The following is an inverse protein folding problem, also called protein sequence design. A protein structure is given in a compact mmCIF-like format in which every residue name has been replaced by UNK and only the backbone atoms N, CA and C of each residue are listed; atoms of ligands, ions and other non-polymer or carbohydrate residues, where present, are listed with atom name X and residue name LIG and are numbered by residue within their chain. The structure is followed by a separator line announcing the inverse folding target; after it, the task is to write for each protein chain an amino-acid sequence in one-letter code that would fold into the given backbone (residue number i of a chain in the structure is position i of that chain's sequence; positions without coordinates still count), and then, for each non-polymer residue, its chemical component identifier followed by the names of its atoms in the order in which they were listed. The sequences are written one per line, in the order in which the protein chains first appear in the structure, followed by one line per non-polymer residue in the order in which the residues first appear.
data_IF_209323020853
#
_entry.id   IF_209323020853
#
_cell.length_a   1.000
_cell.length_b   1.000
_cell.length_c   1.000
_cell.angle_alpha   90.00
_cell.angle_beta   90.00
_cell.angle_gamma   90.00
#
_symmetry.space_group_name_H-M   'P 1'
#
loop_
_entity.id
_entity.type
_entity.pdbx_description
1 polymer ?
#
# COMPACT_ATOMS: atom_id res chain seq x y z
N UNK A 1 -15.41 -10.48 -2.31
CA UNK A 1 -15.94 -8.82 -3.39
C UNK A 1 -16.05 -9.87 -4.89
N UNK A 2 -15.19 -10.75 -5.27
CA UNK A 2 -16.02 -11.57 -6.25
C UNK A 2 -17.11 -11.96 -6.49
N UNK A 3 -17.46 -13.26 -5.81
CA UNK A 3 -18.53 -13.58 -5.27
C UNK A 3 -20.03 -12.51 -4.64
N UNK A 4 -19.47 -11.40 -3.94
CA UNK A 4 -20.29 -10.66 -3.92
C UNK A 4 -21.07 -9.73 -5.04
N UNK A 5 -20.06 -9.47 -5.98
CA UNK A 5 -20.45 -8.54 -7.23
C UNK A 5 -20.33 -9.39 -8.80
N UNK A 6 -20.27 -10.52 -8.10
CA UNK A 6 -20.46 -11.35 -9.57
C UNK A 6 -19.63 -11.69 -11.15
N UNK A 7 -18.57 -10.78 -10.10
CA UNK A 7 -17.35 -10.64 -11.15
C UNK A 7 -16.22 -11.49 -10.99
N UNK A 8 -15.25 -11.16 -11.64
CA UNK A 8 -14.17 -12.00 -12.02
C UNK A 8 -13.09 -11.84 -10.82
N UNK A 9 -12.11 -12.66 -10.61
CA UNK A 9 -11.28 -12.77 -9.60
C UNK A 9 -10.24 -11.65 -9.45
N UNK A 10 -9.45 -11.25 -10.89
CA UNK A 10 -9.16 -10.38 -11.40
C UNK A 10 -9.20 -8.78 -10.85
N UNK A 11 -10.42 -8.68 -11.39
CA UNK A 11 -11.42 -7.37 -11.06
C UNK A 11 -11.75 -7.39 -10.24
N UNK A 12 -12.02 -8.25 -8.96
CA UNK A 12 -12.40 -8.07 -8.00
C UNK A 12 -11.08 -8.24 -6.83
N UNK A 13 -9.88 -7.84 -7.31
CA UNK A 13 -8.33 -7.94 -6.56
C UNK A 13 -8.51 -6.64 -6.86
N UNK A 14 -8.57 -5.79 -8.04
CA UNK A 14 -8.46 -4.82 -8.30
C UNK A 14 -8.93 -4.02 -7.41
N UNK A 15 -10.55 -4.25 -7.13
CA UNK A 15 -11.34 -3.29 -6.61
C UNK A 15 -11.01 -3.83 -5.15
N UNK A 16 -11.18 -4.28 -4.66
CA UNK A 16 -10.59 -4.86 -2.98
C UNK A 16 -9.25 -4.35 -2.13
N UNK A 17 -8.62 -4.20 -3.52
CA UNK A 17 -7.55 -3.31 -3.40
C UNK A 17 -7.62 -1.38 -3.34
N UNK A 18 -8.20 -1.20 -4.08
CA UNK A 18 -8.65 -0.03 -4.63
C UNK A 18 -9.32 0.52 -3.39
N UNK A 19 -10.53 -0.15 -2.93
CA UNK A 19 -11.35 -0.02 -1.56
C UNK A 19 -10.47 0.09 -0.32
N UNK A 20 -9.65 -0.93 -0.14
CA UNK A 20 -8.76 -1.04 0.80
C UNK A 20 -7.96 0.31 0.78
N UNK A 21 -7.50 1.30 -0.25
CA UNK A 21 -6.74 2.59 -0.62
C UNK A 21 -7.73 3.72 -0.47
N UNK A 22 -8.92 3.45 0.18
CA UNK A 22 -9.65 4.49 -0.17
C UNK A 22 -10.32 5.10 -1.44
N UNK A 23 -10.08 4.29 -2.55
CA UNK A 23 -11.22 4.45 -3.79
C UNK A 23 -12.74 5.08 -3.46
N UNK A 24 -12.61 5.95 -4.16
CA UNK A 24 -14.47 6.73 -3.85
C UNK A 24 -15.04 5.68 -4.72
N UNK A 25 -16.64 6.60 -4.62
CA UNK A 25 -17.48 5.52 -5.38
C UNK A 25 -17.07 6.28 -6.65
N UNK A 26 -17.08 6.81 -7.69
CA UNK A 26 -17.09 7.61 -8.51
C UNK A 26 -15.70 7.06 -9.10
N UNK A 27 -14.84 6.79 -9.05
CA UNK A 27 -13.91 5.67 -9.50
C UNK A 27 -14.19 4.50 -9.63
N UNK A 28 -14.91 4.11 -8.30
CA UNK A 28 -15.55 2.44 -8.64
C UNK A 28 -16.49 2.05 -9.66
N UNK A 29 -17.44 3.07 -9.60
CA UNK A 29 -18.29 3.14 -10.67
C UNK A 29 -17.55 3.10 -12.32
N UNK A 30 -16.63 4.42 -11.98
CA UNK A 30 -16.21 4.30 -13.49
C UNK A 30 -15.31 2.88 -14.17
N UNK A 31 -14.51 2.21 -13.24
CA UNK A 31 -14.03 0.90 -13.36
C UNK A 31 -14.83 -0.30 -13.84
N UNK A 32 -15.99 -0.44 -13.19
CA UNK A 32 -17.04 -1.29 -13.22
C UNK A 32 -17.95 -0.74 -14.02
N UNK A 33 -18.13 0.01 -14.44
CA UNK A 33 -19.43 0.37 -15.56
C UNK A 33 -20.58 0.57 -14.89
N UNK A 34 -20.99 0.32 -13.11
CA UNK A 34 -22.06 0.48 -12.82
C UNK A 34 -22.37 1.83 -12.91
N UNK A 35 -24.07 1.79 -12.52
CA UNK A 35 -24.73 2.99 -11.82
C UNK A 35 -24.36 3.59 -10.75
N UNK A 36 -25.42 4.91 -10.33
CA UNK A 36 -25.12 5.18 -8.34
C UNK A 36 -25.38 4.59 -7.83
N UNK A 37 -26.60 3.48 -7.84
CA UNK A 37 -27.20 2.73 -6.77
C UNK A 37 -26.76 1.23 -6.56
N UNK A 38 -26.20 0.58 -7.83
CA UNK A 38 -25.47 -0.70 -7.87
C UNK A 38 -24.10 -0.07 -6.95
N UNK A 39 -23.35 1.02 -7.39
CA UNK A 39 -22.39 1.55 -6.64
C UNK A 39 -22.56 1.53 -5.50
N UNK A 40 -23.55 2.31 -4.97
CA UNK A 40 -23.96 2.78 -3.40
C UNK A 40 -24.03 1.25 -2.96
N UNK A 41 -24.53 0.10 -3.08
CA UNK A 41 -24.66 -1.02 -2.60
C UNK A 41 -23.51 -1.85 -2.37
N UNK A 42 -22.86 -2.24 -3.37
CA UNK A 42 -21.42 -2.71 -3.73
C UNK A 42 -20.82 -1.86 -2.21
N UNK A 43 -20.21 -0.89 -2.48
CA UNK A 43 -19.91 -0.21 -1.65
C UNK A 43 -20.49 -0.46 0.06
N UNK A 44 -21.32 -0.40 0.46
CA UNK A 44 -22.23 -0.67 1.51
C UNK A 44 -22.03 -2.35 1.94
N UNK A 45 -21.80 -2.99 0.98
CA UNK A 45 -21.72 -4.75 1.32
C UNK A 45 -20.39 -4.73 1.70
N UNK A 46 -19.26 -3.64 1.02
CA UNK A 46 -17.75 -4.03 0.90
C UNK A 46 -17.57 -3.83 2.69
N UNK A 47 -18.12 -2.52 2.62
CA UNK A 47 -17.77 -1.64 4.42
C UNK A 47 -18.68 -2.26 5.54
N UNK A 48 -19.56 -3.24 5.43
CA UNK A 48 -20.78 -3.95 6.15
C UNK A 48 -19.61 -5.33 6.26
N UNK A 49 -19.25 -5.93 5.40
CA UNK A 49 -17.97 -7.07 5.55
C UNK A 49 -16.48 -7.35 5.74
N UNK A 50 -16.18 -6.16 5.72
CA UNK A 50 -14.82 -5.59 6.50
C UNK A 50 -15.07 -3.97 6.82
N UNK A 51 -15.63 -3.62 8.61
CA UNK A 51 -16.09 -2.80 8.71
C UNK A 51 -14.71 -1.86 9.30
N UNK A 52 -13.38 -2.66 9.63
CA UNK A 52 -12.52 -2.16 10.49
C UNK A 52 -11.57 -1.65 9.45
N UNK A 53 -11.74 -1.74 8.03
CA UNK A 53 -11.03 -1.01 7.03
C UNK A 53 -11.46 0.69 6.88
N UNK A 54 -12.69 0.17 6.93
CA UNK A 54 -13.13 2.16 7.27
C UNK A 54 -12.46 2.43 8.69
N UNK A 55 -12.25 2.05 9.83
CA UNK A 55 -11.96 2.69 11.17
C UNK A 55 -10.44 2.74 10.91
N UNK A 56 -9.83 1.89 10.52
CA UNK A 56 -8.58 2.84 10.04
C UNK A 56 -7.97 3.19 9.00
N UNK A 57 -8.55 3.70 8.02
CA UNK A 57 -8.76 4.71 7.44
C UNK A 57 -8.80 5.96 8.29
N UNK A 58 -10.03 6.14 8.89
CA UNK A 58 -10.04 7.36 9.02
C UNK A 58 -9.76 7.70 10.62
N UNK A 59 -8.70 6.67 11.59
CA UNK A 59 -7.51 6.26 11.94
C UNK A 59 -6.35 7.32 11.68
N UNK A 60 -5.86 6.60 10.52
CA UNK A 60 -4.86 7.04 9.94
C UNK A 60 -5.05 8.42 9.83
N UNK A 61 -6.08 8.93 8.44
CA UNK A 61 -6.36 9.86 8.18
C UNK A 61 -6.37 11.25 9.65
N UNK A 62 -6.74 11.06 10.42
CA UNK A 62 -7.23 11.66 11.83
C UNK A 62 -5.88 12.09 12.71
N UNK A 63 -5.12 10.90 12.16
CA UNK A 63 -3.60 10.93 13.02
C UNK A 63 -2.59 11.66 12.10
N UNK A 64 -3.10 12.07 10.84
CA UNK A 64 -2.15 12.47 9.70
C UNK A 64 -2.26 14.27 9.48
N UNK A 65 -3.72 14.29 10.00
CA UNK A 65 -4.27 15.90 10.09
C UNK A 65 -3.81 16.22 11.40
N UNK A 66 -3.71 15.72 12.18
CA UNK A 66 -3.42 16.19 14.04
C UNK A 66 -1.58 16.27 14.19
N UNK A 67 -1.06 15.15 13.75
CA UNK A 67 0.24 14.68 14.50
C UNK A 67 1.08 15.26 13.31
N UNK A 68 0.49 15.12 11.69
CA UNK A 68 1.29 15.30 10.35
C UNK A 68 2.17 13.89 10.00
N UNK A 69 2.66 13.25 10.82
CA UNK A 69 2.84 11.89 10.40
C UNK A 69 2.13 10.45 10.60
N UNK A 70 2.18 9.51 10.18
CA UNK A 70 2.71 8.45 10.63
C UNK A 70 3.80 7.41 10.71
N UNK A 71 4.03 6.38 11.43
CA UNK A 71 5.38 5.41 11.66
C UNK A 71 4.44 4.33 11.40
N UNK A 72 5.29 3.75 9.97
CA UNK A 72 5.52 2.28 9.34
C UNK A 72 5.81 1.75 10.48
N UNK A 73 5.61 0.11 10.36
CA UNK A 73 5.92 -1.02 10.77
C UNK A 73 7.16 -1.03 11.63
N UNK A 74 8.62 -0.95 10.81
CA UNK A 74 9.52 -1.06 11.66
C UNK A 74 10.10 1.09 11.61
N UNK A 75 8.71 2.00 12.08
CA UNK A 75 9.16 2.93 12.56
C UNK A 75 9.66 4.30 11.33
N UNK A 76 9.94 4.04 10.68
CA UNK A 76 10.02 4.92 9.90
C UNK A 76 8.81 5.70 9.69
N UNK A 77 8.97 7.38 9.51
CA UNK A 77 8.01 8.70 9.55
C UNK A 77 7.63 8.85 8.21
N UNK A 78 6.31 8.54 8.44
CA UNK A 78 5.40 9.04 6.34
C UNK A 78 4.53 10.26 7.11
N UNK A 79 5.57 11.26 6.75
CA UNK A 79 5.19 12.96 6.73
C UNK A 79 4.05 13.20 5.67
N UNK A 80 2.80 14.31 6.21
CA UNK A 80 1.88 15.10 5.67
C UNK A 80 2.81 17.10 5.39
N UNK A 81 3.91 17.18 5.33
CA UNK A 81 4.08 18.15 5.80
C UNK A 81 3.82 19.28 4.57
N UNK A 82 2.78 18.72 3.27
CA UNK A 82 1.89 20.03 2.64
C UNK A 82 1.02 20.23 3.16
N UNK A 83 0.49 21.72 2.77
CA UNK A 83 -0.94 22.26 3.14
C UNK A 83 -1.30 22.67 1.84
N UNK A 84 -3.01 22.65 2.17
CA UNK A 84 -3.78 23.09 1.27
C UNK A 84 -4.88 24.01 2.15
N UNK A 85 -5.53 24.77 0.98
CA UNK A 85 -6.72 26.00 1.53
C UNK A 85 -7.75 24.20 2.15
N UNK A 86 -8.91 24.81 2.63
CA UNK A 86 -9.94 24.39 2.78
C UNK A 86 -11.06 24.50 2.37
N UNK A 87 -10.97 25.16 1.62
CA UNK A 87 -12.17 25.86 0.56
C UNK A 87 -12.24 24.70 -0.82
N UNK A 88 -13.39 24.34 -1.05
CA UNK A 88 -13.65 23.96 -2.30
C UNK A 88 -12.50 24.25 -3.68
N UNK A 89 -12.00 22.87 -3.98
CA UNK A 89 -11.52 23.44 -5.45
C UNK A 89 -10.42 22.29 -5.83
N UNK A 90 -9.42 22.68 -6.78
CA UNK A 90 -7.94 22.41 -7.16
C UNK A 90 -7.10 23.35 -6.78
N UNK A 91 -6.63 22.75 -5.74
CA UNK A 91 -5.50 23.86 -5.28
C UNK A 91 -3.93 22.95 -4.91
N UNK A 92 -3.15 23.81 -4.91
CA UNK A 92 -1.54 22.97 -4.91
C UNK A 92 -1.31 22.74 -3.62
N UNK A 93 -0.49 21.76 -3.54
CA UNK A 93 -0.57 21.89 -1.82
C UNK A 93 1.24 22.10 -2.07
N UNK A 94 1.57 22.87 -0.95
CA UNK A 94 2.38 24.22 -1.09
C UNK A 94 3.19 23.27 0.56
N UNK A 95 4.33 23.56 0.51
CA UNK A 95 4.79 24.05 2.57
C UNK A 95 3.97 24.86 3.14
N UNK A 96 3.85 25.14 4.52
CA UNK A 96 3.25 26.10 5.17
C UNK A 96 3.15 27.34 5.19
N UNK A 97 4.71 28.28 5.02
CA UNK A 97 4.68 28.93 4.90
C UNK A 97 4.43 29.92 3.59
N UNK A 98 4.17 28.91 2.16
CA UNK A 98 3.99 29.52 1.03
C UNK A 98 2.50 29.24 1.05
N UNK A 99 1.92 28.14 1.45
CA UNK A 99 0.28 27.93 1.80
C UNK A 99 -0.26 29.18 2.73
N UNK A 100 0.50 29.44 3.60
CA UNK A 100 -0.13 31.24 4.22
C UNK A 100 -0.06 32.20 3.57
N UNK A 101 0.84 32.09 2.79
CA UNK A 101 0.87 33.53 2.09
C UNK A 101 0.08 33.55 1.01
N UNK A 102 0.01 32.84 -0.10
CA UNK A 102 -1.15 32.23 -0.80
C UNK A 102 -2.89 32.19 -1.21
N UNK A 103 -2.63 31.60 0.28
CA UNK A 103 -4.42 30.91 0.41
C UNK A 103 -4.60 32.10 1.84
N UNK A 104 -3.86 32.06 2.48
CA UNK A 104 -4.11 32.44 3.96
C UNK A 104 -3.92 31.53 4.98
N UNK A 105 -4.77 31.83 6.51
CA UNK A 105 -4.85 30.84 7.25
C UNK A 105 -5.47 29.34 7.81
N UNK A 106 -6.56 29.41 6.48
CA UNK A 106 -7.30 28.77 6.59
C UNK A 106 -7.07 27.52 5.90
N UNK A 107 -6.35 26.70 6.76
CA UNK A 107 -5.86 25.30 5.77
C UNK A 107 -6.00 24.33 6.57
N UNK A 108 -5.23 23.22 5.61
CA UNK A 108 -5.28 21.95 5.77
C UNK A 108 -3.86 20.89 5.41
N UNK A 109 -3.83 19.78 6.19
CA UNK A 109 -2.98 18.94 5.87
C UNK A 109 -3.26 18.46 4.61
N UNK A 110 -2.31 18.21 3.60
CA UNK A 110 -2.98 17.62 2.20
C UNK A 110 -2.60 16.72 2.17
N UNK A 111 -3.79 15.68 1.70
CA UNK A 111 -3.70 13.71 0.80
C UNK A 111 -4.27 13.21 2.50
N UNK A 112 -4.00 13.66 3.35
CA UNK A 112 -4.26 13.02 4.91
C UNK A 112 -5.14 12.29 4.08
N UNK A 113 -5.73 12.12 3.18
CA UNK A 113 -7.26 10.66 2.78
C UNK A 113 -5.92 9.62 2.10
N UNK A 114 -4.90 9.82 1.86
CA UNK A 114 -4.28 8.84 1.84
C UNK A 114 -3.16 8.55 2.37
N UNK A 115 -3.73 8.32 3.80
CA UNK A 115 -2.61 8.34 5.10
C UNK A 115 -2.40 6.43 5.46
N UNK A 116 -3.51 5.69 5.06
CA UNK A 116 -3.35 4.15 5.61
C UNK A 116 -2.69 3.70 4.31
N UNK A 117 -3.07 4.06 3.12
CA UNK A 117 -2.04 3.81 2.13
C UNK A 117 -0.62 4.01 1.88
N UNK A 118 -0.12 5.06 2.37
CA UNK A 118 0.85 5.52 2.50
C UNK A 118 1.33 4.24 4.16
N UNK A 119 0.85 4.17 4.56
CA UNK A 119 1.14 3.42 5.81
C UNK A 119 1.68 2.05 5.50
N UNK A 120 0.46 1.42 4.64
CA UNK A 120 0.80 0.13 3.99
C UNK A 120 1.97 -0.27 3.41
N UNK A 121 2.17 0.59 2.61
CA UNK A 121 3.28 0.69 1.46
C UNK A 121 4.51 0.87 2.16
N UNK A 122 4.50 2.27 2.89
CA UNK A 122 5.69 2.40 3.24
C UNK A 122 5.88 0.76 4.27
N UNK A 123 5.23 0.32 4.91
CA UNK A 123 5.57 -0.78 5.72
C UNK A 123 5.85 -2.22 4.95
N UNK A 124 5.27 -2.27 3.75
CA UNK A 124 5.65 -2.93 3.04
C UNK A 124 7.11 -2.82 2.38
N UNK A 125 7.22 -1.81 1.88
CA UNK A 125 8.68 -1.35 1.58
C UNK A 125 9.91 -1.73 2.72
N UNK A 126 9.40 -1.29 3.79
CA UNK A 126 10.25 -1.27 5.13
C UNK A 126 10.82 -3.03 5.25
N UNK A 127 9.76 -3.45 4.87
CA UNK A 127 10.10 -4.95 5.30
C UNK A 127 10.42 -5.99 4.22
N UNK A 128 10.55 -4.97 2.71
CA UNK A 128 11.34 -6.00 1.26
C UNK A 128 12.84 -5.49 2.10
N UNK A 129 13.21 -4.07 2.26
CA UNK A 129 14.35 -3.58 2.79
C UNK A 129 15.08 -4.20 3.64
N UNK A 130 14.55 -4.67 4.97
CA UNK A 130 14.91 -5.38 5.85
C UNK A 130 15.40 -6.80 5.43
N UNK A 131 14.44 -7.56 4.54
CA UNK A 131 14.96 -8.56 4.03
C UNK A 131 16.24 -8.51 3.17
N UNK A 132 16.26 -7.09 2.68
CA UNK A 132 17.75 -7.12 2.12
C UNK A 132 19.25 -7.27 2.94
N UNK A 133 18.48 -6.55 3.79
CA UNK A 133 19.84 -6.51 4.81
C UNK A 133 19.83 -7.59 5.62
N UNK A 134 18.48 -8.44 5.72
CA UNK A 134 19.11 -10.09 6.02
C UNK A 134 19.80 -10.88 5.64
N UNK A 135 19.19 -10.90 4.39
CA UNK A 135 19.92 -12.22 3.37
C UNK A 135 21.95 -11.14 3.11
N UNK A 136 21.87 -9.96 2.93
CA UNK A 136 23.12 -9.57 2.95
C UNK A 136 24.27 -10.06 3.80
N UNK A 137 23.80 -9.78 5.42
CA UNK A 137 24.07 -10.38 6.82
C UNK A 137 24.34 -11.73 6.48
N UNK A 138 23.63 -12.68 5.88
CA UNK A 138 24.05 -14.00 5.15
C UNK A 138 25.12 -14.54 4.18
N UNK A 139 25.82 -12.86 3.49
CA UNK A 139 26.50 -13.23 2.18
C UNK A 139 25.41 -13.08 0.77
N UNK A 140 24.29 -13.01 1.11
CA UNK A 140 23.50 -13.55 0.12
C UNK A 140 23.10 -11.70 -0.64
N UNK A 141 23.52 -11.71 -1.75
CA UNK A 141 23.62 -10.66 -2.45
C UNK A 141 22.24 -10.14 -3.20
N UNK A 142 21.00 -9.58 -3.08
CA UNK A 142 19.93 -9.43 -4.13
C UNK A 142 20.55 -8.38 -4.88
N UNK A 143 20.76 -8.42 -6.21
CA UNK A 143 20.89 -7.79 -7.87
C UNK A 143 19.95 -6.61 -7.80
N UNK A 144 18.80 -7.14 -7.95
CA UNK A 144 17.90 -6.38 -8.34
C UNK A 144 16.11 -6.47 -6.98
N UNK A 145 15.72 -5.55 -6.91
CA UNK A 145 14.57 -5.02 -6.28
C UNK A 145 13.91 -4.08 -7.03
N UNK A 146 12.51 -5.21 -7.13
CA UNK A 146 11.11 -4.41 -8.03
C UNK A 146 9.88 -4.68 -6.98
N UNK A 147 9.57 -3.45 -6.78
CA UNK A 147 8.58 -3.72 -5.65
C UNK A 147 8.96 -4.57 -4.25
N UNK A 148 7.85 -5.96 -3.96
CA UNK A 148 7.87 -6.65 -2.38
C UNK A 148 9.35 -7.93 -3.40
N UNK A 149 9.41 -8.17 -5.15
CA UNK A 149 10.64 -9.03 -5.70
C UNK A 149 12.13 -8.80 -5.26
N UNK A 150 12.90 -9.59 -5.14
CA UNK A 150 13.88 -9.68 -5.08
C UNK A 150 14.37 -11.14 -5.79
N UNK A 151 15.63 -10.21 -6.83
CA UNK A 151 16.25 -10.82 -7.82
C UNK A 151 17.85 -11.53 -6.92
N UNK A 152 18.01 -12.99 -7.13
CA UNK A 152 19.28 -13.28 -6.39
C UNK A 152 19.79 -14.09 -7.20
N UNK A 153 20.78 -14.26 -7.73
CA UNK A 153 21.61 -15.30 -8.03
C UNK A 153 21.65 -16.79 -7.32
N UNK A 154 21.34 -17.70 -7.09
CA UNK A 154 21.33 -18.97 -6.64
C UNK A 154 22.30 -20.31 -6.91
N UNK A 155 23.17 -20.87 -6.46
CA UNK A 155 23.72 -21.95 -6.46
C UNK A 155 23.57 -23.32 -6.31
N UNK A 156 22.72 -23.40 -5.73
CA UNK A 156 21.64 -24.57 -5.82
C UNK A 156 20.35 -24.54 -5.18
N UNK A 157 19.18 -25.45 -5.20
CA UNK A 157 18.08 -25.30 -4.72
C UNK A 157 17.63 -24.86 -3.24
N UNK A 158 19.07 -25.54 -2.25
CA UNK A 158 18.69 -25.30 -1.02
C UNK A 158 19.01 -23.82 -0.37
N UNK A 159 20.16 -23.41 -1.57
CA UNK A 159 20.12 -21.94 -1.25
C UNK A 159 19.00 -20.76 -1.83
N UNK A 160 17.93 -21.29 -2.46
CA UNK A 160 16.92 -20.69 -3.41
C UNK A 160 15.93 -20.74 -1.57
N UNK A 161 16.01 -22.13 -1.09
CA UNK A 161 15.10 -22.14 0.06
C UNK A 161 15.72 -21.16 1.02
N UNK A 162 17.10 -21.21 1.23
CA UNK A 162 17.40 -20.46 2.19
C UNK A 162 16.83 -18.53 2.29
N UNK A 163 16.91 -18.22 1.09
CA UNK A 163 16.59 -17.17 0.44
C UNK A 163 15.02 -16.66 0.80
N UNK A 164 14.23 -17.67 0.83
CA UNK A 164 12.90 -18.15 0.87
C UNK A 164 12.94 -17.63 2.67
N UNK A 165 13.45 -18.45 3.12
CA UNK A 165 13.31 -18.86 4.72
C UNK A 165 13.59 -17.53 5.35
N UNK A 166 14.86 -16.99 4.83
CA UNK A 166 15.11 -15.05 5.66
C UNK A 166 14.08 -14.10 5.15
N UNK A 167 13.32 -14.17 3.82
CA UNK A 167 12.69 -13.00 3.66
C UNK A 167 11.29 -13.51 4.03
N UNK A 168 11.15 -14.46 4.50
CA UNK A 168 10.01 -15.08 4.92
C UNK A 168 9.90 -14.80 6.71
N UNK A 169 11.07 -14.42 7.17
CA UNK A 169 11.02 -14.44 8.68
C UNK A 169 11.74 -13.02 9.02
N UNK A 170 11.71 -12.11 8.09
CA UNK A 170 12.71 -10.96 8.50
C UNK A 170 11.69 -9.92 9.16
N UNK A 171 10.73 -10.19 9.23
CA UNK A 171 9.62 -9.20 10.20
C UNK A 171 8.41 -10.07 10.97
N UNK A 172 8.13 -10.32 11.55
CA UNK A 172 7.36 -11.12 12.62
C UNK A 172 5.95 -10.06 13.11
N UNK A 173 5.21 -10.88 11.87
CA UNK A 173 4.07 -10.60 11.69
C UNK A 173 2.63 -11.61 12.57
N UNK A 174 1.51 -10.88 13.25
CA UNK A 174 0.10 -12.28 13.23
C UNK A 174 0.15 -13.14 12.67
N UNK A 175 -0.09 -12.88 10.99
CA UNK A 175 -0.26 -14.21 10.13
C UNK A 175 0.98 -13.93 9.19
N UNK A 176 1.60 -15.70 8.78
CA UNK A 176 2.67 -15.74 8.60
C UNK A 176 2.88 -14.91 7.04
N UNK A 177 4.07 -14.59 6.98
CA UNK A 177 4.70 -13.85 5.38
C UNK A 177 5.10 -14.75 4.36
N UNK A 178 4.35 -15.07 3.19
CA UNK A 178 4.68 -16.03 2.43
C UNK A 178 5.66 -15.19 1.13
N UNK A 179 6.08 -16.10 0.90
CA UNK A 179 7.47 -15.83 -0.28
C UNK A 179 7.16 -16.57 -1.54
N UNK A 180 6.71 -16.52 -2.50
CA UNK A 180 6.74 -17.15 -4.04
C UNK A 180 8.06 -17.42 -4.31
N UNK A 181 8.59 -18.36 -4.69
CA UNK A 181 10.23 -18.36 -5.58
C UNK A 181 9.91 -19.03 -6.45
N UNK A 182 10.42 -18.26 -7.92
CA UNK A 182 10.51 -19.11 -9.32
C UNK A 182 12.33 -18.82 -9.45
N UNK A 183 12.44 -19.77 -10.32
CA UNK A 183 13.94 -19.97 -10.90
C UNK A 183 13.46 -20.76 -12.09
N UNK A 184 14.81 -19.85 -12.55
CA UNK A 184 15.00 -20.10 -14.26
C UNK A 184 16.73 -19.49 -14.71
N UNK A 185 17.21 -19.76 -16.31
CA UNK A 185 18.42 -19.67 -16.04
C UNK A 185 18.96 -18.00 -16.18
N UNK A 186 17.50 -17.05 -16.50
CA UNK A 186 17.85 -15.22 -16.27
C UNK A 186 16.67 -15.42 -15.63
N UNK A 187 16.47 -14.28 -15.20
CA UNK A 187 15.10 -13.60 -14.70
C UNK A 187 13.80 -12.80 -15.91
N UNK A 188 15.03 -13.05 -17.06
CA UNK A 188 13.58 -13.00 -18.36
C UNK A 188 13.23 -13.95 -19.03
N UNK A 189 13.75 -14.83 -18.70
CA UNK A 189 13.45 -16.54 -18.53
C UNK A 189 12.90 -17.31 -17.41
N UNK A 190 12.37 -16.63 -16.57
CA UNK A 190 11.44 -17.28 -15.42
C UNK A 190 10.10 -17.51 -16.30
N UNK A 191 9.20 -18.84 -16.07
CA UNK A 191 8.41 -18.73 -16.67
C UNK A 191 7.25 -18.27 -15.21
N UNK A 192 6.09 -17.56 -15.77
CA UNK A 192 5.31 -16.78 -14.69
C UNK A 192 4.61 -17.82 -15.13
N UNK A 193 3.99 -18.91 -13.87
CA UNK A 193 2.50 -19.58 -13.63
C UNK A 193 1.07 -18.85 -13.87
#
# INVERSE_FOLDING_TARGET
VADMAGIDRRTAKTINLGMMYGMGKGKLSSELGLDRDETEDLFAKFHANVPFVKQLMEQATRKAENVGFLRTLLGRKCRFDLWEPRAFGIHKALPLWEAEKEYGRDLKRAWTYKALNRLIQGSSADMTKKAMVDLYEEGIISHIQVHDELNCSIESKEHATRIKEVMEHTVELKVPLKVDAEIGPSWGEIKKK
#
